data_IF_150381626693
#
_entry.id   IF_150381626693
#
_cell.length_a   1.000
_cell.length_b   1.000
_cell.length_c   1.000
_cell.angle_alpha   90.00
_cell.angle_beta   90.00
_cell.angle_gamma   90.00
#
_symmetry.space_group_name_H-M   'P 1'
#
loop_
_entity.id
_entity.type
_entity.pdbx_description
1 polymer ?
#
# COMPACT_ATOMS: atom_id res chain seq x y z
N UNK A 1 -37.10 -3.26 -9.44
CA UNK A 1 -37.38 -3.28 -7.72
C UNK A 1 -37.23 -1.34 -7.54
N UNK A 2 -37.92 -0.84 -6.40
CA UNK A 2 -37.96 0.62 -6.17
C UNK A 2 -36.53 1.03 -5.94
N UNK A 3 -35.67 2.20 -5.98
CA UNK A 3 -34.77 2.93 -5.54
C UNK A 3 -35.29 3.28 -4.20
N UNK A 4 -36.36 4.34 -4.37
CA UNK A 4 -36.34 4.47 -2.99
C UNK A 4 -36.89 4.17 -1.91
N UNK A 5 -37.26 2.53 -2.26
CA UNK A 5 -38.09 1.57 -1.13
C UNK A 5 -36.67 0.95 -0.93
N UNK A 6 -35.84 0.60 -1.47
CA UNK A 6 -34.34 -0.05 -1.04
C UNK A 6 -33.59 1.39 -0.02
N UNK A 7 -33.70 2.87 -0.18
CA UNK A 7 -33.12 3.68 0.27
C UNK A 7 -33.91 3.70 1.88
N UNK A 8 -34.93 3.31 2.18
CA UNK A 8 -35.80 3.49 2.85
C UNK A 8 -35.74 1.99 4.11
N UNK A 9 -35.37 1.03 3.61
CA UNK A 9 -34.85 -0.51 4.43
C UNK A 9 -33.69 0.05 4.64
N UNK A 10 -32.69 0.31 4.14
CA UNK A 10 -31.35 0.75 4.01
C UNK A 10 -31.01 1.48 5.76
N UNK A 11 -31.94 3.12 5.31
CA UNK A 11 -31.95 3.41 6.97
C UNK A 11 -32.43 2.86 7.91
N UNK A 12 -33.39 2.03 7.98
CA UNK A 12 -34.09 1.38 9.23
C UNK A 12 -32.93 0.60 9.47
N UNK A 13 -32.28 -0.30 8.77
CA UNK A 13 -31.52 -0.99 8.92
C UNK A 13 -30.05 -0.51 9.93
N UNK A 14 -30.04 0.82 9.55
CA UNK A 14 -29.02 1.38 10.73
C UNK A 14 -29.48 1.57 11.87
N UNK A 15 -30.82 2.30 12.06
CA UNK A 15 -31.71 2.42 12.98
C UNK A 15 -31.85 1.33 13.66
N UNK A 16 -32.46 0.37 13.44
CA UNK A 16 -32.13 -1.12 13.68
C UNK A 16 -30.75 -1.16 14.39
N UNK A 17 -29.79 -1.46 13.96
CA UNK A 17 -28.69 -2.07 14.32
C UNK A 17 -28.04 -0.67 15.53
N UNK A 18 -28.46 0.48 15.74
CA UNK A 18 -28.04 1.19 16.41
C UNK A 18 -29.13 1.83 18.01
N UNK A 19 -30.29 1.48 17.60
CA UNK A 19 -31.07 1.47 18.63
C UNK A 19 -31.70 0.53 19.02
N UNK A 20 -31.70 -0.80 18.98
CA UNK A 20 -31.87 -1.85 19.04
C UNK A 20 -31.19 -2.85 19.51
N UNK A 21 -29.82 -3.25 18.67
CA UNK A 21 -29.10 -4.53 18.32
C UNK A 21 -28.16 -4.48 19.34
N UNK A 22 -27.07 -2.98 18.91
CA UNK A 22 -26.02 -2.85 19.57
C UNK A 22 -26.12 -2.49 20.89
N UNK A 23 -27.22 -1.66 21.31
CA UNK A 23 -27.60 -1.18 23.06
C UNK A 23 -27.68 -3.00 23.28
N UNK A 24 -28.74 -3.72 23.14
CA UNK A 24 -28.72 -5.18 23.03
C UNK A 24 -27.64 -6.33 23.63
N UNK A 25 -26.49 -5.35 23.22
CA UNK A 25 -24.97 -6.24 23.24
C UNK A 25 -24.05 -5.65 23.91
N UNK A 26 -24.61 -4.24 24.98
CA UNK A 26 -24.12 -3.33 26.22
C UNK A 26 -23.48 -1.89 25.57
N UNK A 27 -23.71 -1.87 24.26
CA UNK A 27 -23.24 -1.01 23.46
C UNK A 27 -24.14 0.56 23.90
N UNK A 28 -23.71 1.68 24.30
CA UNK A 28 -24.53 2.82 24.55
C UNK A 28 -24.79 3.36 23.28
N UNK A 29 -25.96 4.00 23.18
CA UNK A 29 -27.14 4.96 21.67
C UNK A 29 -25.75 6.22 21.73
N UNK A 30 -25.85 6.17 20.64
CA UNK A 30 -25.13 7.46 20.63
C UNK A 30 -25.95 8.59 19.15
N UNK A 31 -26.74 9.29 19.31
CA UNK A 31 -27.08 10.12 18.55
C UNK A 31 -26.12 9.96 17.14
N UNK A 32 -24.78 10.97 17.72
CA UNK A 32 -24.35 11.51 16.70
C UNK A 32 -23.69 10.08 15.95
N UNK A 33 -23.69 8.79 16.03
CA UNK A 33 -22.89 8.18 15.59
C UNK A 33 -23.70 7.93 14.47
N UNK A 34 -25.37 7.32 15.10
CA UNK A 34 -26.62 6.87 14.03
C UNK A 34 -26.38 8.29 12.96
N UNK A 35 -26.17 9.37 13.34
CA UNK A 35 -26.56 10.72 12.28
C UNK A 35 -25.44 10.36 11.39
N UNK A 36 -24.15 9.99 11.71
CA UNK A 36 -23.34 9.70 10.84
C UNK A 36 -23.48 9.09 9.92
N UNK A 37 -23.71 7.53 10.07
CA UNK A 37 -24.17 6.47 9.30
C UNK A 37 -24.75 6.81 8.00
N UNK A 38 -25.82 7.48 8.78
CA UNK A 38 -27.08 8.04 8.00
C UNK A 38 -26.23 8.73 6.66
N UNK A 39 -25.91 9.70 6.82
CA UNK A 39 -25.23 10.42 6.18
C UNK A 39 -24.14 9.68 5.24
N UNK A 40 -23.14 8.81 5.80
CA UNK A 40 -22.18 7.89 5.43
C UNK A 40 -23.23 7.33 3.64
N UNK A 41 -24.60 6.20 4.55
CA UNK A 41 -25.54 6.16 3.21
C UNK A 41 -25.48 6.77 2.38
N UNK A 42 -26.23 7.81 2.68
CA UNK A 42 -26.77 9.11 1.62
C UNK A 42 -25.62 8.82 0.83
N UNK A 43 -24.31 9.35 1.31
CA UNK A 43 -23.08 9.58 0.28
C UNK A 43 -22.57 8.25 -0.69
N UNK A 44 -22.84 7.64 -0.26
CA UNK A 44 -22.89 5.84 -0.84
C UNK A 44 -23.40 5.22 -1.74
N UNK A 45 -24.80 5.63 -1.71
CA UNK A 45 -25.95 5.49 -2.55
C UNK A 45 -26.05 6.58 -3.34
N UNK A 46 -25.68 7.58 -3.09
CA UNK A 46 -25.76 9.11 -4.03
C UNK A 46 -24.60 8.74 -5.62
N UNK A 47 -23.70 8.20 -4.66
CA UNK A 47 -22.13 8.24 -5.79
C UNK A 47 -21.40 9.17 -4.87
N UNK A 48 -21.53 10.11 -4.01
CA UNK A 48 -21.15 11.30 -3.36
C UNK A 48 -19.91 11.18 -2.76
N UNK A 49 -18.64 12.06 -2.83
CA UNK A 49 -18.18 11.91 -1.65
C UNK A 49 -18.49 13.02 -0.57
N UNK A 50 -18.70 12.17 0.68
CA UNK A 50 -18.41 12.71 2.08
C UNK A 50 -17.07 12.84 3.12
N UNK A 51 -17.17 13.99 3.11
CA UNK A 51 -16.20 14.59 4.50
C UNK A 51 -16.88 14.43 5.77
N UNK A 52 -15.83 13.82 6.50
CA UNK A 52 -16.88 13.48 7.64
C UNK A 52 -16.01 13.78 8.90
N UNK A 53 -16.27 15.08 9.61
CA UNK A 53 -15.55 15.25 10.73
C UNK A 53 -16.20 14.71 11.99
N UNK A 54 -15.83 14.31 12.73
CA UNK A 54 -16.21 13.21 13.83
C UNK A 54 -15.37 13.19 14.83
N UNK A 55 -15.36 13.56 16.29
CA UNK A 55 -14.73 13.70 17.50
C UNK A 55 -14.19 11.84 17.79
N UNK A 56 -13.00 11.86 18.20
CA UNK A 56 -12.91 10.70 19.07
C UNK A 56 -13.89 10.18 20.00
N UNK A 57 -13.67 8.84 19.98
CA UNK A 57 -15.00 8.13 21.11
C UNK A 57 -16.63 8.28 20.34
N UNK A 58 -16.93 9.10 19.23
CA UNK A 58 -17.88 8.93 18.52
C UNK A 58 -18.60 7.45 18.17
N UNK A 59 -17.63 6.67 18.18
CA UNK A 59 -17.52 5.51 17.32
C UNK A 59 -17.69 5.23 15.46
N UNK A 60 -17.00 6.10 15.18
CA UNK A 60 -17.00 5.82 13.58
C UNK A 60 -17.02 4.61 13.11
N UNK A 61 -16.22 3.62 13.61
CA UNK A 61 -16.29 2.26 12.56
C UNK A 61 -17.30 1.73 12.23
N UNK A 62 -18.23 1.72 13.48
CA UNK A 62 -19.32 0.92 13.57
C UNK A 62 -20.33 2.03 12.13
N UNK A 63 -20.23 2.86 12.82
CA UNK A 63 -20.98 4.28 11.25
C UNK A 63 -20.66 3.49 10.25
N UNK A 64 -19.22 3.58 9.67
CA UNK A 64 -19.00 3.57 8.56
C UNK A 64 -19.14 1.79 7.76
N UNK A 65 -19.28 1.10 8.79
CA UNK A 65 -19.17 -0.41 9.02
C UNK A 65 -21.02 -0.50 8.54
N UNK A 66 -21.95 -0.47 9.45
CA UNK A 66 -23.21 -0.27 9.59
C UNK A 66 -24.23 0.21 7.83
N UNK A 67 -23.29 1.64 7.87
CA UNK A 67 -23.53 2.36 6.71
C UNK A 67 -23.26 1.53 4.99
N UNK A 68 -22.02 1.09 5.48
CA UNK A 68 -21.53 -0.14 4.46
C UNK A 68 -21.99 -1.24 4.04
N UNK A 69 -23.23 -2.07 5.19
CA UNK A 69 -23.78 -3.21 5.21
C UNK A 69 -24.95 -2.73 4.72
N UNK A 70 -25.64 -1.70 5.07
CA UNK A 70 -26.58 -1.32 4.62
C UNK A 70 -27.07 -0.84 2.71
N UNK A 71 -25.77 -0.42 2.60
CA UNK A 71 -25.83 0.05 1.10
C UNK A 71 -25.92 -1.30 0.53
N UNK A 72 -24.55 -2.12 0.56
CA UNK A 72 -25.05 -3.48 0.23
C UNK A 72 -25.78 -4.31 0.28
N UNK A 73 -26.85 -4.32 1.20
CA UNK A 73 -27.84 -5.21 1.42
C UNK A 73 -28.82 -4.33 0.70
N UNK A 74 -29.59 -3.62 0.46
CA UNK A 74 -30.27 -2.78 -0.04
C UNK A 74 -29.90 -1.61 -1.34
N UNK A 75 -28.92 -2.09 -2.40
CA UNK A 75 -28.86 -1.24 -2.92
C UNK A 75 -29.45 -0.34 -4.13
N UNK A 76 -29.10 0.64 -4.03
CA UNK A 76 -29.92 1.88 -4.61
C UNK A 76 -29.42 1.55 -6.72
N UNK A 77 -28.24 1.30 -6.85
CA UNK A 77 -27.76 1.10 -8.36
C UNK A 77 -26.81 0.14 -8.05
N UNK A 78 -26.23 -0.05 -8.74
CA UNK A 78 -25.36 -1.17 -9.02
C UNK A 78 -23.96 -1.47 -8.44
N UNK A 79 -23.70 -1.66 -7.09
CA UNK A 79 -22.08 -1.87 -6.30
C UNK A 79 -21.68 -3.11 -6.52
N UNK A 80 -20.47 -2.59 -6.90
CA UNK A 80 -19.48 -2.99 -7.38
C UNK A 80 -18.38 -3.51 -5.74
N UNK A 81 -18.37 -4.85 -6.02
CA UNK A 81 -17.49 -5.36 -4.90
C UNK A 81 -16.39 -5.55 -5.35
N UNK A 82 -15.24 -5.63 -3.91
CA UNK A 82 -15.97 -5.81 -2.57
C UNK A 82 -15.66 -3.76 -2.39
N UNK A 83 -16.10 -3.65 -1.07
CA UNK A 83 -15.88 -2.09 -0.54
C UNK A 83 -14.24 -1.68 -0.22
N UNK A 84 -13.90 -0.71 -0.19
CA UNK A 84 -12.71 -0.99 0.26
C UNK A 84 -12.76 0.22 1.64
N UNK A 85 -11.91 -0.75 2.58
CA UNK A 85 -11.21 0.34 3.63
C UNK A 85 -10.16 0.67 3.93
N UNK A 86 -9.69 1.71 3.99
CA UNK A 86 -8.23 2.81 4.03
C UNK A 86 -7.95 2.64 5.14
N UNK A 87 -6.93 2.59 5.97
CA UNK A 87 -7.02 3.01 7.37
C UNK A 87 -5.44 3.21 7.45
N UNK A 88 -5.23 4.45 8.47
CA UNK A 88 -4.12 4.59 8.61
C UNK A 88 -2.71 3.99 9.71
N UNK A 89 -3.31 2.78 9.98
CA UNK A 89 -2.62 1.70 10.89
C UNK A 89 -2.85 0.44 10.79
N UNK A 90 -1.54 -0.87 10.82
CA UNK A 90 -2.05 -1.87 10.99
C UNK A 90 -2.90 -2.29 12.17
N UNK A 91 -2.68 -1.66 13.61
CA UNK A 91 -3.77 -1.84 14.34
C UNK A 91 -5.33 -1.64 14.45
N UNK A 92 -5.78 -0.55 13.76
CA UNK A 92 -6.62 -0.11 13.11
C UNK A 92 -7.29 -1.31 11.95
N UNK A 93 -6.41 -1.71 11.41
CA UNK A 93 -6.31 -2.86 10.43
C UNK A 93 -7.13 -3.78 10.98
N UNK A 94 -6.48 -4.57 11.84
CA UNK A 94 -6.55 -5.84 12.81
C UNK A 94 -8.02 -6.21 13.62
N UNK A 95 -8.24 -4.44 14.26
CA UNK A 95 -9.59 -3.92 14.79
C UNK A 95 -10.64 -4.41 13.83
N UNK A 96 -10.72 -3.65 13.04
CA UNK A 96 -11.98 -3.89 11.82
C UNK A 96 -12.32 -5.46 11.76
N UNK A 97 -11.01 -6.27 11.07
CA UNK A 97 -11.24 -7.36 11.14
C UNK A 97 -11.60 -8.60 12.31
N UNK A 98 -10.94 -8.11 13.15
CA UNK A 98 -10.93 -9.49 13.94
C UNK A 98 -11.76 -8.82 15.30
N UNK A 99 -12.13 -7.81 14.99
CA UNK A 99 -13.18 -7.48 16.78
C UNK A 99 -14.35 -6.80 16.00
N UNK A 100 -14.36 -5.77 15.24
CA UNK A 100 -15.93 -4.54 14.35
C UNK A 100 -16.63 -5.43 13.67
N UNK A 101 -16.44 -6.15 12.50
CA UNK A 101 -16.74 -7.17 11.72
C UNK A 101 -17.31 -8.60 12.20
N UNK A 102 -16.84 -9.14 12.99
CA UNK A 102 -17.06 -10.27 13.63
C UNK A 102 -18.24 -10.08 14.38
N UNK A 103 -17.98 -9.16 15.34
CA UNK A 103 -19.45 -8.65 16.04
C UNK A 103 -20.64 -8.15 15.89
N UNK A 104 -20.50 -7.51 15.00
CA UNK A 104 -21.63 -6.83 14.14
C UNK A 104 -22.44 -7.46 12.95
N UNK A 105 -21.16 -8.79 12.54
CA UNK A 105 -21.64 -9.99 11.43
C UNK A 105 -21.93 -11.25 12.48
N UNK A 106 -22.00 -11.14 13.67
CA UNK A 106 -22.66 -12.24 14.91
C UNK A 106 -24.08 -11.72 14.96
N UNK A 107 -23.95 -10.41 15.28
CA UNK A 107 -25.87 -9.50 15.99
C UNK A 107 -26.33 -9.92 14.49
N UNK A 108 -25.93 -9.36 13.52
CA UNK A 108 -26.84 -9.14 12.09
C UNK A 108 -27.70 -10.65 11.77
N UNK A 109 -26.70 -11.88 12.14
CA UNK A 109 -26.92 -13.18 11.96
C UNK A 109 -27.77 -13.48 12.69
N UNK A 110 -27.70 -12.85 14.23
CA UNK A 110 -28.64 -13.79 15.21
C UNK A 110 -30.41 -12.62 14.94
N UNK A 111 -29.89 -11.74 14.39
CA UNK A 111 -31.17 -10.99 14.24
C UNK A 111 -32.43 -11.63 12.80
N UNK A 112 -31.40 -12.38 11.94
CA UNK A 112 -32.02 -12.98 10.95
C UNK A 112 -31.50 -12.04 9.32
N UNK A 113 -30.92 -10.92 9.74
CA UNK A 113 -30.88 -9.57 8.71
C UNK A 113 -29.55 -10.66 7.80
N UNK A 114 -28.69 -11.07 7.92
CA UNK A 114 -27.86 -11.72 7.28
C UNK A 114 -27.18 -13.19 7.35
N UNK A 115 -27.75 -13.96 6.14
CA UNK A 115 -27.95 -16.09 6.45
C UNK A 115 -26.08 -16.18 6.46
N UNK A 116 -25.03 -15.30 6.14
CA UNK A 116 -24.10 -15.24 6.28
C UNK A 116 -22.77 -14.54 6.58
N UNK A 117 -21.36 -14.82 7.21
CA UNK A 117 -21.17 -13.73 8.04
C UNK A 117 -20.34 -12.89 6.63
N UNK A 118 -20.63 -11.76 7.34
CA UNK A 118 -19.44 -10.48 6.28
C UNK A 118 -18.18 -10.83 6.51
N UNK A 119 -18.04 -11.24 5.34
CA UNK A 119 -16.27 -11.25 4.81
C UNK A 119 -15.29 -10.39 4.59
N UNK A 120 -14.28 -10.21 5.00
CA UNK A 120 -13.36 -9.09 5.18
C UNK A 120 -12.10 -10.04 5.05
N UNK A 121 -10.80 -8.88 3.61
CA UNK A 121 -9.62 -9.33 4.37
C UNK A 121 -8.82 -7.88 3.95
N UNK A 122 -7.67 -8.69 5.13
CA UNK A 122 -6.69 -7.20 4.91
C UNK A 122 -5.96 -7.52 3.80
N UNK A 123 -5.60 -6.36 2.96
CA UNK A 123 -4.82 -6.33 1.77
C UNK A 123 -3.27 -5.74 1.83
N UNK A 124 -2.14 -5.98 2.61
CA UNK A 124 -0.94 -5.48 2.42
C UNK A 124 -0.08 -5.20 0.93
N UNK A 125 1.31 -4.79 1.33
CA UNK A 125 2.17 -4.80 0.10
C UNK A 125 2.69 -5.69 0.19
N UNK A 126 3.68 -6.23 -0.94
CA UNK A 126 4.04 -7.32 -1.48
C UNK A 126 5.28 -7.76 -0.03
N UNK A 127 5.68 -6.68 0.16
CA UNK A 127 6.97 -6.66 1.39
C UNK A 127 6.62 -7.42 2.86
N UNK A 128 5.04 -7.25 3.23
CA UNK A 128 4.29 -8.12 4.50
C UNK A 128 4.09 -9.70 4.12
N UNK A 129 4.41 -9.83 2.72
CA UNK A 129 4.27 -11.72 2.48
C UNK A 129 5.36 -12.40 1.73
N UNK A 130 5.44 -13.64 2.65
CA UNK A 130 6.50 -14.70 1.99
C UNK A 130 6.32 -15.26 0.63
N UNK A 131 7.60 -15.18 -0.01
CA UNK A 131 7.81 -16.17 -0.90
C UNK A 131 8.61 -17.21 -0.88
N UNK A 132 7.63 -18.47 -1.01
CA UNK A 132 7.97 -19.87 -0.83
C UNK A 132 9.32 -20.12 -1.71
N UNK A 133 9.79 -19.49 -2.51
CA UNK A 133 10.92 -19.93 -2.82
C UNK A 133 12.12 -19.23 -2.28
N UNK A 134 12.07 -17.75 -2.38
CA UNK A 134 12.92 -17.36 -1.17
C UNK A 134 13.17 -17.76 0.08
N UNK A 135 11.49 -18.12 0.90
CA UNK A 135 11.52 -18.90 1.55
C UNK A 135 12.68 -20.17 2.05
N UNK A 136 12.29 -20.99 1.17
CA UNK A 136 13.41 -22.56 0.72
C UNK A 136 14.54 -22.43 0.99
N UNK A 137 14.91 -21.08 0.16
CA UNK A 137 16.42 -20.88 -0.22
C UNK A 137 17.01 -20.00 0.73
N UNK A 138 16.38 -19.71 1.80
CA UNK A 138 16.61 -19.18 2.54
C UNK A 138 17.05 -20.07 4.07
N UNK A 139 15.91 -21.31 4.33
CA UNK A 139 15.88 -21.96 5.43
C UNK A 139 17.23 -22.94 4.70
N UNK A 140 17.60 -23.10 3.58
CA UNK A 140 18.85 -23.87 3.20
C UNK A 140 19.97 -22.87 3.45
N UNK A 141 20.15 -22.21 3.31
CA UNK A 141 21.52 -21.53 3.99
C UNK A 141 21.43 -20.90 5.73
N UNK A 142 20.75 -21.01 5.61
CA UNK A 142 20.52 -20.99 7.38
C UNK A 142 20.57 -22.36 7.79
N UNK A 143 20.04 -23.39 7.53
CA UNK A 143 20.14 -25.05 7.97
C UNK A 143 21.80 -25.43 7.99
N UNK A 144 22.82 -24.52 6.81
CA UNK A 144 24.16 -24.89 6.71
C UNK A 144 25.52 -24.05 7.52
N UNK A 145 24.29 -23.27 8.10
CA UNK A 145 25.38 -22.07 9.02
C UNK A 145 24.59 -22.45 10.54
N UNK A 146 25.85 -22.24 11.56
CA UNK A 146 25.66 -22.84 12.98
C UNK A 146 25.00 -21.44 13.38
N UNK A 147 23.66 -20.82 13.27
CA UNK A 147 22.82 -19.58 13.54
C UNK A 147 21.82 -19.91 14.51
N UNK A 148 21.17 -18.84 15.06
CA UNK A 148 20.61 -18.90 16.37
C UNK A 148 19.37 -19.85 15.95
N UNK A 149 18.41 -20.34 17.13
CA UNK A 149 17.97 -21.31 16.82
C UNK A 149 16.55 -20.54 16.62
N UNK A 150 16.35 -19.55 17.42
CA UNK A 150 14.96 -18.42 17.45
C UNK A 150 14.74 -17.94 15.62
N UNK A 151 15.93 -17.34 15.17
CA UNK A 151 15.60 -16.93 13.90
C UNK A 151 15.09 -18.12 12.78
N UNK A 152 15.60 -19.39 13.26
CA UNK A 152 15.24 -20.58 12.69
C UNK A 152 13.64 -20.86 12.36
N UNK A 153 13.24 -20.97 14.14
CA UNK A 153 12.14 -21.36 13.99
C UNK A 153 11.14 -20.62 13.66
N UNK A 154 11.51 -18.82 13.50
CA UNK A 154 10.85 -17.50 13.07
C UNK A 154 10.25 -17.93 11.41
N UNK A 155 11.53 -18.57 10.79
CA UNK A 155 11.72 -19.07 9.40
C UNK A 155 10.64 -20.16 9.29
N UNK A 156 11.05 -20.87 9.75
CA UNK A 156 9.72 -22.26 9.90
C UNK A 156 8.56 -22.08 9.76
N UNK A 157 8.05 -20.98 11.15
CA UNK A 157 6.71 -20.30 10.73
C UNK A 157 6.15 -19.79 9.67
N UNK A 158 7.09 -19.24 8.79
CA UNK A 158 6.97 -18.78 8.03
C UNK A 158 5.90 -19.49 6.91
N UNK A 159 6.48 -20.92 6.81
CA UNK A 159 5.38 -22.23 5.95
C UNK A 159 4.14 -22.10 6.17
N UNK A 160 3.42 -22.30 7.62
CA UNK A 160 2.29 -21.77 7.63
C UNK A 160 1.47 -20.88 7.54
N UNK A 161 2.39 -19.64 7.80
CA UNK A 161 1.86 -18.48 7.17
C UNK A 161 2.06 -18.03 6.47
N UNK A 162 1.10 -16.95 5.31
CA UNK A 162 1.24 -15.94 4.42
C UNK A 162 1.93 -14.92 5.07
N UNK A 163 1.23 -13.72 6.13
CA UNK A 163 1.66 -12.74 6.09
C UNK A 163 2.85 -12.87 7.20
N UNK A 164 3.77 -12.00 7.09
CA UNK A 164 5.42 -11.97 7.84
C UNK A 164 5.16 -11.42 9.04
N UNK A 165 3.79 -10.04 9.20
CA UNK A 165 3.62 -9.66 9.79
C UNK A 165 3.04 -10.28 11.65
N UNK A 166 2.44 -11.58 11.01
CA UNK A 166 2.12 -12.72 12.42
C UNK A 166 3.26 -13.83 13.04
N UNK A 167 4.80 -13.23 12.56
CA UNK A 167 5.37 -13.82 13.21
C UNK A 167 6.28 -12.70 13.81
N UNK A 168 6.30 -13.09 15.35
CA UNK A 168 7.19 -12.39 16.23
C UNK A 168 8.93 -12.53 16.21
N UNK A 169 9.81 -12.19 16.02
CA UNK A 169 11.22 -12.42 16.30
C UNK A 169 11.98 -12.53 14.32
N UNK A 170 10.93 -12.10 13.84
CA UNK A 170 11.74 -11.97 12.15
C UNK A 170 12.50 -10.83 11.92
N UNK A 171 13.74 -10.96 11.58
CA UNK A 171 14.72 -10.14 11.59
C UNK A 171 14.41 -8.85 10.54
N UNK A 172 14.46 -8.34 10.58
CA UNK A 172 14.71 -7.10 9.53
C UNK A 172 15.39 -8.01 8.37
N UNK A 173 16.67 -8.15 8.08
CA UNK A 173 17.50 -9.06 7.29
C UNK A 173 16.83 -10.01 6.59
N UNK A 174 16.14 -11.26 7.37
CA UNK A 174 15.10 -12.65 7.28
C UNK A 174 13.90 -11.79 6.26
N UNK A 175 13.37 -10.67 6.61
CA UNK A 175 12.29 -10.36 6.13
C UNK A 175 12.38 -10.02 4.81
N UNK A 176 13.47 -9.19 4.23
CA UNK A 176 13.99 -8.68 3.06
C UNK A 176 13.82 -10.09 1.80
N UNK A 177 14.81 -10.72 2.93
CA UNK A 177 15.41 -11.76 1.96
C UNK A 177 13.81 -13.04 1.51
N UNK A 178 13.53 -12.88 2.29
CA UNK A 178 12.18 -13.86 2.24
C UNK A 178 10.62 -13.15 1.51
N UNK A 179 10.55 -11.92 1.71
CA UNK A 179 9.39 -11.15 1.34
C UNK A 179 9.21 -11.67 -0.35
N UNK A 180 7.61 -11.35 -0.74
CA UNK A 180 7.58 -11.45 -2.50
C UNK A 180 8.39 -10.45 -2.85
N UNK A 181 9.09 -10.43 -3.74
CA UNK A 181 9.90 -9.20 -4.33
C UNK A 181 8.77 -8.25 -5.46
N UNK A 182 9.34 -6.93 -5.67
CA UNK A 182 8.04 -6.21 -6.17
C UNK A 182 8.27 -6.65 -7.52
N UNK A 183 9.38 -7.28 -8.40
CA UNK A 183 9.07 -7.64 -9.83
C UNK A 183 9.43 -9.79 -9.50
N UNK A 184 8.37 -9.99 -9.87
CA UNK A 184 8.39 -11.71 -9.10
C UNK A 184 8.33 -12.36 -10.67
N UNK A 185 9.45 -13.02 -10.75
CA UNK A 185 9.68 -13.84 -11.62
C UNK A 185 9.29 -15.43 -11.85
N UNK A 186 9.20 -15.56 -10.77
CA UNK A 186 8.44 -17.04 -9.80
C UNK A 186 7.96 -18.04 -11.01
N UNK A 187 8.63 -19.11 -11.64
CA UNK A 187 7.75 -19.96 -12.16
C UNK A 187 7.19 -21.08 -11.09
N UNK A 188 6.95 -21.10 -9.79
CA UNK A 188 6.16 -21.79 -9.26
C UNK A 188 4.54 -21.98 -9.78
N UNK A 189 3.59 -23.02 -10.24
CA UNK A 189 2.36 -23.34 -10.37
C UNK A 189 1.80 -22.97 -9.24
N UNK A 190 2.33 -23.56 -8.16
CA UNK A 190 1.51 -23.28 -7.14
C UNK A 190 1.95 -22.25 -5.44
N UNK A 191 2.25 -21.13 -6.20
CA UNK A 191 2.76 -19.76 -5.42
C UNK A 191 1.55 -19.79 -4.35
N UNK A 192 1.75 -19.71 -2.93
CA UNK A 192 0.43 -19.11 -2.03
C UNK A 192 0.36 -17.86 -2.29
N UNK A 193 0.83 -16.61 -2.41
CA UNK A 193 0.66 -15.61 -2.45
C UNK A 193 -0.18 -14.57 -4.18
N UNK A 194 0.12 -16.06 -5.20
CA UNK A 194 -0.73 -15.68 -6.32
C UNK A 194 -2.39 -16.52 -5.76
N UNK A 195 -2.32 -17.62 -5.48
CA UNK A 195 -3.12 -18.20 -4.48
C UNK A 195 -4.38 -17.17 -3.63
N UNK A 196 -3.44 -16.46 -2.59
CA UNK A 196 -4.32 -15.60 -2.23
C UNK A 196 -4.54 -14.18 -2.88
N UNK A 197 -3.94 -13.94 -3.87
CA UNK A 197 -4.19 -12.64 -4.84
C UNK A 197 -5.58 -13.26 -5.87
N UNK A 198 -5.59 -14.09 -6.41
CA UNK A 198 -6.74 -14.46 -6.49
C UNK A 198 -8.01 -14.76 -6.12
N UNK A 199 -7.59 -15.23 -5.14
CA UNK A 199 -9.07 -15.69 -3.46
C UNK A 199 -9.16 -14.15 -3.50
N UNK A 200 -8.60 -13.10 -3.43
CA UNK A 200 -8.83 -11.42 -2.99
C UNK A 200 -9.90 -10.73 -4.14
N UNK A 201 -9.21 -11.21 -5.37
CA UNK A 201 -10.07 -10.68 -6.89
C UNK A 201 -11.71 -11.29 -7.06
N UNK A 202 -11.84 -12.95 -6.19
CA UNK A 202 -13.37 -13.46 -5.81
C UNK A 202 -14.07 -12.54 -5.55
N UNK A 203 -15.38 -12.55 -5.32
CA UNK A 203 -16.92 -11.54 -5.35
C UNK A 203 -17.21 -12.41 -3.52
N UNK A 204 -16.24 -12.72 -2.90
CA UNK A 204 -16.44 -13.24 -1.61
C UNK A 204 -16.42 -12.64 -0.79
N UNK A 205 -15.68 -11.73 -0.61
CA UNK A 205 -15.56 -10.57 0.34
C UNK A 205 -16.27 -9.30 0.22
N UNK A 206 -17.13 -8.59 1.41
CA UNK A 206 -17.57 -7.67 0.95
C UNK A 206 -16.04 -6.60 1.45
N UNK A 207 -15.42 -6.88 2.22
CA UNK A 207 -14.55 -5.52 2.47
C UNK A 207 -13.33 -5.81 2.00
N UNK A 208 -12.55 -4.89 1.66
CA UNK A 208 -10.72 -5.34 1.35
C UNK A 208 -10.07 -4.35 2.50
N UNK A 209 -9.59 -4.27 3.22
CA UNK A 209 -9.14 -3.91 4.40
C UNK A 209 -7.54 -3.21 3.72
N UNK A 210 -6.64 -1.87 3.59
CA UNK A 210 -6.01 -1.58 3.67
C UNK A 210 -5.29 -0.14 4.25
N UNK A 211 -3.90 0.05 4.27
CA UNK A 211 -3.30 1.18 4.55
C UNK A 211 -3.03 2.07 3.56
N UNK A 212 -3.21 3.40 3.68
CA UNK A 212 -3.64 4.29 2.54
C UNK A 212 -2.29 4.39 1.31
N UNK A 213 -1.21 3.88 1.80
CA UNK A 213 -0.03 3.63 0.89
C UNK A 213 -0.52 2.53 -0.26
N UNK A 214 -1.21 1.83 -0.03
CA UNK A 214 -1.95 0.61 -1.05
C UNK A 214 -3.11 1.56 -1.44
N UNK A 215 -3.83 1.94 -0.73
CA UNK A 215 -5.17 2.58 -1.68
C UNK A 215 -4.93 3.70 -2.97
N UNK A 216 -3.61 4.45 -2.46
CA UNK A 216 -2.93 5.89 -3.55
C UNK A 216 -1.79 4.46 -4.65
N UNK A 217 -1.66 3.31 -3.99
CA UNK A 217 -0.70 2.94 -4.97
C UNK A 217 -2.01 2.06 -5.99
N UNK A 218 -2.65 1.54 -5.83
CA UNK A 218 -4.20 1.07 -6.60
C UNK A 218 -4.69 2.28 -7.33
N UNK A 219 -4.68 3.53 -6.98
CA UNK A 219 -5.11 4.52 -8.02
C UNK A 219 -4.24 5.02 -9.16
N UNK A 220 -2.89 5.02 -8.23
CA UNK A 220 -1.84 5.34 -9.14
C UNK A 220 -1.71 4.36 -10.23
N UNK A 221 -1.78 3.07 -9.79
CA UNK A 221 -2.06 2.01 -11.27
C UNK A 221 -2.91 2.11 -12.18
N UNK A 222 -4.34 2.20 -11.90
CA UNK A 222 -5.47 2.27 -12.45
C UNK A 222 -5.05 3.95 -13.12
N UNK A 223 -4.72 4.77 -12.99
CA UNK A 223 -4.30 5.73 -14.04
C UNK A 223 -3.07 5.84 -14.49
N UNK A 224 -2.29 4.95 -14.70
CA UNK A 224 -0.93 4.72 -15.43
C UNK A 224 -1.70 3.31 -16.35
N UNK A 225 -2.53 2.80 -16.44
CA UNK A 225 -3.17 1.61 -17.22
C UNK A 225 -2.83 0.23 -16.97
N UNK A 226 -2.00 0.38 -15.40
CA UNK A 226 -1.66 -1.03 -14.90
C UNK A 226 -2.37 -1.89 -14.37
N UNK A 227 -2.03 -3.14 -14.10
CA UNK A 227 -3.28 -3.88 -13.55
C UNK A 227 -3.53 -3.41 -12.06
N UNK A 228 -4.88 -3.25 -12.00
CA UNK A 228 -4.98 -2.58 -10.22
C UNK A 228 -5.07 -3.51 -9.69
N UNK A 229 -4.53 -2.92 -8.25
CA UNK A 229 -4.61 -4.18 -6.84
C UNK A 229 -5.98 -4.32 -6.34
N UNK A 230 -6.49 -3.90 -6.42
CA UNK A 230 -8.23 -3.79 -6.13
C UNK A 230 -8.95 -4.62 -7.29
N UNK A 231 -10.00 -5.17 -7.12
CA UNK A 231 -11.13 -5.52 -8.14
C UNK A 231 -12.12 -4.12 -8.06
N UNK A 232 -12.62 -4.14 -9.25
CA UNK A 232 -13.24 -3.55 -9.32
C UNK A 232 -14.38 -2.99 -8.27
N UNK A 233 -14.45 -1.67 -7.53
CA UNK A 233 -14.93 -1.30 -6.38
C UNK A 233 -15.91 0.01 -6.81
N UNK A 234 -17.22 0.01 -6.12
CA UNK A 234 -17.79 1.61 -6.06
C UNK A 234 -17.92 2.41 -4.73
N UNK A 235 -17.58 1.47 -3.63
CA UNK A 235 -17.15 2.47 -2.72
C UNK A 235 -15.87 2.45 -1.66
N UNK A 236 -15.57 3.59 -1.41
CA UNK A 236 -14.11 3.49 -0.61
C UNK A 236 -14.46 4.31 0.60
N UNK A 237 -14.08 3.57 1.35
CA UNK A 237 -14.31 4.37 3.04
C UNK A 237 -12.27 4.70 3.42
N UNK A 238 -12.03 5.83 3.97
CA UNK A 238 -10.70 6.42 3.99
C UNK A 238 -11.05 6.56 5.66
N UNK A 239 -10.29 6.29 6.63
CA UNK A 239 -10.76 6.41 8.42
C UNK A 239 -9.49 7.46 7.95
N UNK A 240 -9.58 8.02 9.25
CA UNK A 240 -8.43 9.02 9.73
C UNK A 240 -8.23 9.45 8.26
N UNK A 241 -8.97 10.32 7.44
CA UNK A 241 -8.29 10.47 6.24
C UNK A 241 -7.66 12.20 6.69
N UNK A 242 -7.27 12.64 7.57
CA UNK A 242 -6.25 13.49 7.36
C UNK A 242 -4.65 13.01 7.18
N UNK A 243 -4.42 12.05 7.45
CA UNK A 243 -3.12 11.32 6.99
C UNK A 243 -2.81 11.26 5.70
N UNK A 244 -4.09 11.02 4.62
CA UNK A 244 -4.12 10.53 3.35
C UNK A 244 -3.14 11.67 2.32
N UNK A 245 -3.23 12.74 2.56
CA UNK A 245 -2.58 13.93 1.87
C UNK A 245 -0.75 13.29 1.79
N UNK A 246 -0.53 13.67 3.48
CA UNK A 246 0.81 13.33 3.13
C UNK A 246 1.17 12.16 2.88
N UNK A 247 0.42 11.23 3.02
CA UNK A 247 0.74 9.51 2.28
C UNK A 247 0.72 9.47 0.85
N UNK A 248 -0.27 10.60 -0.01
CA UNK A 248 -0.24 10.64 -1.43
C UNK A 248 1.16 11.82 -1.40
N UNK A 249 1.56 12.43 -1.06
CA UNK A 249 2.21 13.13 -1.03
C UNK A 249 4.10 12.53 -0.78
N UNK A 250 4.15 11.67 -0.06
CA UNK A 250 4.98 10.70 -0.63
C UNK A 250 5.14 9.57 -1.60
N UNK A 251 3.73 9.17 -1.78
CA UNK A 251 3.42 8.02 -2.82
C UNK A 251 3.76 8.79 -4.18
N UNK A 252 3.41 9.88 -4.45
CA UNK A 252 3.46 10.59 -5.87
C UNK A 252 5.03 11.26 -5.99
N UNK A 253 5.73 11.29 -4.86
CA UNK A 253 6.90 11.62 -5.08
C UNK A 253 8.08 10.91 -5.11
N UNK A 254 9.01 11.47 -5.85
CA UNK A 254 10.67 10.64 -6.24
C UNK A 254 11.81 10.44 -5.43
N UNK A 255 12.34 9.84 -4.98
CA UNK A 255 13.28 9.38 -4.23
C UNK A 255 14.76 9.06 -4.53
N UNK A 256 15.56 9.21 -4.52
CA UNK A 256 17.30 8.67 -5.19
C UNK A 256 17.49 8.47 -4.09
N UNK A 257 18.05 7.38 -3.28
CA UNK A 257 18.79 6.83 -2.12
C UNK A 257 20.06 6.66 -2.78
N UNK A 258 21.35 6.63 -2.22
CA UNK A 258 22.69 6.00 -1.96
C UNK A 258 22.71 4.21 -2.74
N UNK A 259 21.87 3.79 -2.12
CA UNK A 259 21.48 2.28 -1.93
C UNK A 259 20.95 1.69 -3.30
N UNK A 260 19.99 2.58 -4.10
CA UNK A 260 19.23 2.04 -5.21
C UNK A 260 20.47 2.24 -6.18
N UNK A 261 21.22 3.27 -6.12
CA UNK A 261 22.15 3.44 -7.11
C UNK A 261 23.51 2.32 -6.47
N UNK A 262 23.79 1.93 -5.75
CA UNK A 262 24.78 0.89 -5.31
C UNK A 262 23.83 -0.58 -5.55
N UNK A 263 22.86 -0.91 -5.64
CA UNK A 263 22.09 -1.89 -5.95
C UNK A 263 21.93 -2.26 -7.60
N UNK A 264 21.78 -1.10 -7.97
CA UNK A 264 22.20 -0.97 -9.59
C UNK A 264 23.47 -1.29 -10.06
N UNK A 265 24.60 -0.89 -9.29
CA UNK A 265 25.54 -1.36 -9.49
C UNK A 265 26.23 -2.54 -9.43
N UNK A 266 25.72 -2.81 -8.44
CA UNK A 266 25.65 -4.21 -8.04
C UNK A 266 25.27 -5.90 -9.21
N UNK A 267 23.78 -4.77 -9.48
CA UNK A 267 23.40 -5.97 -10.36
C UNK A 267 23.66 -5.85 -11.86
N UNK A 268 24.59 -4.56 -12.80
CA UNK A 268 25.08 -4.80 -13.24
C UNK A 268 26.22 -5.17 -13.57
N UNK A 269 26.96 -5.62 -12.13
CA UNK A 269 28.15 -6.50 -12.31
C UNK A 269 27.90 -8.05 -12.21
N UNK A 270 26.30 -8.40 -11.70
CA UNK A 270 25.97 -9.51 -11.30
C UNK A 270 25.83 -10.49 -12.88
N UNK A 271 25.15 -9.40 -13.46
CA UNK A 271 24.91 -9.54 -14.64
C UNK A 271 25.99 -9.87 -16.00
N UNK A 272 27.06 -9.13 -15.01
CA UNK A 272 28.56 -9.25 -16.02
C UNK A 272 28.62 -8.11 -16.73
N UNK A 273 27.97 -7.32 -16.97
CA UNK A 273 27.75 -5.52 -17.45
C UNK A 273 29.00 -4.89 -16.96
N UNK A 274 30.21 -5.32 -16.83
CA UNK A 274 31.41 -4.67 -16.14
C UNK A 274 31.92 -3.15 -16.41
N UNK A 275 31.96 -3.11 -17.61
CA UNK A 275 31.99 -1.62 -18.34
C UNK A 275 31.11 -0.49 -18.05
N UNK A 276 29.60 -0.97 -17.93
CA UNK A 276 28.78 -0.19 -17.63
C UNK A 276 28.26 0.27 -16.30
N UNK A 277 29.11 -0.72 -15.28
CA UNK A 277 28.48 -0.87 -13.85
C UNK A 277 29.94 0.23 -13.49
N UNK A 278 31.44 -0.19 -14.12
CA UNK A 278 32.56 0.90 -13.60
C UNK A 278 31.63 2.40 -14.77
N UNK A 279 31.44 2.52 -15.42
CA UNK A 279 31.45 3.95 -16.06
C UNK A 279 29.84 4.96 -14.93
N UNK A 280 28.89 3.83 -14.75
CA UNK A 280 28.32 4.30 -13.60
C UNK A 280 28.40 4.72 -12.14
N UNK A 281 29.40 3.70 -11.55
CA UNK A 281 29.80 4.28 -10.72
C UNK A 281 31.15 5.21 -10.35
N UNK A 282 31.72 5.46 -11.49
CA UNK A 282 32.36 6.74 -12.08
C UNK A 282 31.74 7.98 -11.62
N UNK A 283 30.24 7.88 -12.43
CA UNK A 283 29.68 8.64 -12.72
C UNK A 283 28.60 9.21 -11.26
N UNK A 284 28.38 8.11 -11.01
CA UNK A 284 27.88 8.73 -9.37
C UNK A 284 28.56 8.77 -8.03
N UNK A 285 29.98 8.09 -8.07
CA UNK A 285 31.05 8.14 -7.43
C UNK A 285 30.83 9.41 -5.96
N UNK A 286 31.20 10.96 -6.80
CA UNK A 286 30.68 11.89 -6.25
C UNK A 286 29.46 12.25 -5.04
N UNK A 287 28.36 11.58 -6.19
CA UNK A 287 27.65 11.36 -5.35
C UNK A 287 27.00 10.71 -3.82
N UNK A 288 27.61 9.51 -4.32
CA UNK A 288 27.02 9.10 -3.54
C UNK A 288 28.27 8.75 -2.50
N UNK A 289 29.19 9.89 -1.86
CA UNK A 289 29.97 10.13 -1.24
C UNK A 289 29.14 11.36 -0.31
N UNK A 290 28.23 12.05 -0.97
CA UNK A 290 27.46 13.30 -0.47
C UNK A 290 26.43 12.66 0.31
N UNK A 291 25.57 11.86 -0.51
CA UNK A 291 24.49 11.13 0.12
C UNK A 291 24.94 9.92 1.64
N UNK A 292 26.32 9.37 1.60
CA UNK A 292 26.82 8.68 2.62
C UNK A 292 26.40 9.76 3.97
N UNK A 293 26.95 11.10 3.80
CA UNK A 293 27.31 11.93 4.93
C UNK A 293 25.55 12.00 5.60
N UNK A 294 25.91 12.05 7.04
CA UNK A 294 24.56 12.44 8.10
C UNK A 294 23.27 13.72 7.40
N UNK A 295 22.18 13.44 7.80
CA UNK A 295 21.41 14.27 6.92
C UNK A 295 22.04 15.94 7.59
N UNK A 296 22.46 15.95 9.15
CA UNK A 296 22.86 17.57 9.66
C UNK A 296 24.02 17.82 9.33
N UNK A 297 24.83 16.92 8.38
CA UNK A 297 26.32 17.43 7.29
C UNK A 297 26.25 17.87 6.40
N UNK A 298 24.70 17.02 5.68
CA UNK A 298 24.64 16.90 4.34
C UNK A 298 24.42 18.68 3.78
N UNK A 299 24.84 18.96 2.41
CA UNK A 299 25.14 19.90 2.03
C UNK A 299 23.75 20.04 1.07
N UNK A 300 23.50 21.36 0.77
CA UNK A 300 22.31 22.29 0.37
C UNK A 300 21.74 20.58 -0.46
N UNK A 301 20.34 21.01 -0.91
CA UNK A 301 20.10 20.08 -2.11
C UNK A 301 20.57 20.27 -3.45
N UNK A 302 20.60 21.64 -3.60
CA UNK A 302 21.19 22.11 -4.49
C UNK A 302 22.58 21.48 -5.12
N UNK A 303 23.89 21.53 -3.82
CA UNK A 303 24.65 20.64 -4.30
C UNK A 303 24.77 19.49 -4.76
N UNK A 304 23.81 18.75 -4.32
CA UNK A 304 23.67 17.44 -4.72
C UNK A 304 23.03 17.33 -5.94
N UNK A 305 22.44 17.95 -6.81
CA UNK A 305 21.37 18.04 -7.79
C UNK A 305 22.76 18.66 -8.51
N UNK A 306 23.40 19.51 -8.33
CA UNK A 306 25.11 19.87 -9.44
C UNK A 306 25.69 18.14 -9.73
N UNK A 307 25.56 17.41 -9.29
CA UNK A 307 26.51 16.10 -9.25
C UNK A 307 25.94 15.18 -9.71
N UNK A 308 24.49 15.50 -10.33
CA UNK A 308 23.80 14.55 -11.36
C UNK A 308 23.93 15.16 -13.00
N UNK A 309 24.55 15.93 -12.96
CA UNK A 309 24.71 15.92 -14.26
C UNK A 309 25.56 14.92 -14.80
N UNK A 310 26.77 14.03 -14.06
CA UNK A 310 27.77 13.03 -14.71
C UNK A 310 26.70 11.84 -15.13
N UNK A 311 25.90 11.22 -14.46
CA UNK A 311 25.12 10.27 -13.88
C UNK A 311 23.89 10.49 -15.50
N UNK A 312 23.03 11.44 -15.07
CA UNK A 312 22.23 12.40 -16.53
C UNK A 312 22.69 12.03 -17.92
N UNK A 313 24.16 11.81 -18.12
CA UNK A 313 24.91 12.00 -19.50
C UNK A 313 24.96 10.29 -19.32
N UNK A 314 25.45 10.07 -18.16
CA UNK A 314 25.94 8.02 -18.25
C UNK A 314 24.77 7.46 -18.34
N UNK A 315 23.61 7.50 -17.57
CA UNK A 315 22.34 6.35 -17.48
C UNK A 315 21.86 6.44 -18.92
N UNK A 316 21.38 7.28 -19.79
CA UNK A 316 20.86 6.72 -21.20
C UNK A 316 21.94 6.32 -22.00
N UNK A 317 23.27 6.38 -21.76
CA UNK A 317 24.46 5.42 -22.78
C UNK A 317 23.93 4.02 -22.11
N UNK A 318 24.18 3.56 -21.21
CA UNK A 318 23.74 2.59 -20.94
C UNK A 318 22.43 1.40 -21.06
N UNK A 319 21.50 2.43 -20.45
CA UNK A 319 20.20 2.38 -21.30
C UNK A 319 20.10 2.09 -22.79
N UNK A 320 20.62 2.62 -23.59
CA UNK A 320 20.91 2.66 -24.69
C UNK A 320 21.31 1.46 -25.52
N UNK A 321 23.10 1.15 -25.04
CA UNK A 321 23.56 0.01 -25.15
C UNK A 321 22.81 -1.21 -24.54
N UNK A 322 22.69 -1.27 -23.03
CA UNK A 322 21.99 -2.88 -23.17
C UNK A 322 20.85 -2.99 -22.31
N UNK A 323 20.14 -1.64 -22.19
CA UNK A 323 18.67 -1.45 -21.45
C UNK A 323 17.46 -3.01 -21.64
N UNK A 324 17.60 -3.11 -23.12
CA UNK A 324 17.04 -4.63 -23.27
C UNK A 324 17.83 -5.73 -23.40
N UNK A 325 19.19 -6.26 -22.60
CA UNK A 325 19.53 -7.11 -22.90
C UNK A 325 19.51 -7.63 -21.05
N UNK A 326 19.59 -6.26 -20.19
CA UNK A 326 19.61 -6.58 -18.71
C UNK A 326 18.30 -7.74 -18.40
N UNK A 327 18.02 -8.58 -17.61
CA UNK A 327 17.20 -9.09 -16.91
C UNK A 327 16.08 -7.99 -16.46
N UNK A 328 14.58 -8.63 -16.41
CA UNK A 328 13.50 -7.22 -15.85
C UNK A 328 13.95 -6.93 -15.01
N UNK A 329 14.80 -7.21 -14.12
CA UNK A 329 14.94 -6.64 -12.47
C UNK A 329 15.95 -5.67 -12.81
N UNK A 330 17.25 -5.96 -13.18
CA UNK A 330 18.20 -4.65 -13.67
C UNK A 330 17.65 -3.96 -15.04
N UNK A 331 16.49 -3.98 -15.86
CA UNK A 331 16.13 -3.19 -16.76
C UNK A 331 14.64 -2.16 -15.85
N UNK A 332 14.43 -2.74 -15.13
CA UNK A 332 13.58 -2.15 -14.09
C UNK A 332 14.26 -0.78 -12.76
N UNK A 333 15.15 -1.74 -12.56
CA UNK A 333 15.96 -0.51 -11.72
C UNK A 333 16.72 0.63 -12.18
N UNK A 334 17.80 -0.14 -13.19
CA UNK A 334 17.78 0.94 -14.52
C UNK A 334 16.62 1.97 -14.15
N UNK A 335 15.56 1.74 -15.38
CA UNK A 335 14.61 2.84 -15.36
C UNK A 335 14.50 3.49 -14.36
N UNK A 336 14.10 2.86 -12.85
CA UNK A 336 14.44 3.73 -11.45
C UNK A 336 15.03 4.88 -11.26
N UNK A 337 16.55 4.59 -12.08
CA UNK A 337 17.54 5.38 -11.50
C UNK A 337 17.42 6.46 -12.55
N UNK A 338 17.16 6.01 -13.65
CA UNK A 338 17.29 7.03 -14.97
C UNK A 338 15.80 8.23 -15.04
N UNK A 339 14.75 7.63 -14.54
CA UNK A 339 14.18 8.43 -14.56
C UNK A 339 13.82 9.45 -12.89
N UNK A 340 14.65 8.81 -11.97
CA UNK A 340 14.72 9.80 -10.81
C UNK A 340 16.05 10.87 -11.43
N UNK A 341 16.97 10.52 -12.06
CA UNK A 341 17.77 11.58 -12.10
C UNK A 341 17.39 12.36 -13.67
N UNK A 342 16.61 11.54 -14.35
CA UNK A 342 15.62 12.62 -15.25
C UNK A 342 14.74 13.75 -14.63
N UNK A 343 14.04 13.69 -13.34
CA UNK A 343 13.05 14.31 -12.53
C UNK A 343 14.01 15.25 -12.25
N UNK A 344 15.16 14.97 -10.92
CA UNK A 344 16.36 15.94 -10.57
C UNK A 344 16.85 16.81 -11.36
N UNK A 345 17.15 16.31 -12.45
CA UNK A 345 18.24 17.56 -13.74
C UNK A 345 17.03 17.95 -14.34
N UNK A 346 15.53 18.19 -14.58
CA UNK A 346 14.72 18.66 -15.21
C UNK A 346 14.20 20.28 -14.52
N UNK A 347 14.48 20.97 -15.07
CA UNK A 347 13.37 22.48 -15.41
C UNK A 347 11.93 22.15 -14.49
N UNK A 348 11.40 21.22 -14.17
CA UNK A 348 10.04 21.32 -13.90
C UNK A 348 10.11 22.34 -12.56
N UNK A 349 9.15 23.21 -12.40
CA UNK A 349 8.32 24.10 -11.32
C UNK A 349 7.33 23.87 -10.46
N UNK A 350 6.82 22.90 -10.64
CA UNK A 350 5.80 22.20 -10.03
C UNK A 350 6.56 20.90 -9.23
N UNK A 351 7.63 20.83 -9.20
CA UNK A 351 8.39 19.92 -8.11
C UNK A 351 9.23 20.83 -6.93
N UNK A 352 9.15 20.19 -5.71
CA UNK A 352 9.93 21.04 -4.72
C UNK A 352 10.85 19.83 -4.13
N UNK A 353 11.97 19.88 -4.70
CA UNK A 353 13.39 19.31 -4.49
C UNK A 353 13.94 19.89 -2.75
N UNK A 354 14.17 18.50 -1.87
CA UNK A 354 14.66 18.58 -0.51
C UNK A 354 15.77 16.88 -0.38
N UNK A 355 16.69 17.28 0.68
CA UNK A 355 16.95 15.89 0.86
C UNK A 355 16.24 15.44 2.27
N UNK A 356 16.38 14.53 2.28
CA UNK A 356 15.77 13.68 3.67
C UNK A 356 16.69 12.67 3.73
N UNK A 357 16.44 12.25 5.31
CA UNK A 357 17.08 11.16 6.01
C UNK A 357 17.08 9.76 5.39
N UNK A 358 17.73 8.93 5.14
CA UNK A 358 17.88 7.66 4.54
C UNK A 358 17.34 6.97 6.15
N UNK A 359 16.47 6.54 6.68
CA UNK A 359 16.56 5.69 7.44
C UNK A 359 16.99 4.00 7.55
N UNK A 360 17.39 3.72 6.51
CA UNK A 360 17.98 2.51 6.49
C UNK A 360 19.29 2.34 6.56
N UNK A 361 20.27 3.80 6.10
CA UNK A 361 21.03 4.18 5.84
C UNK A 361 22.03 5.14 7.00
N UNK A 362 20.98 5.96 7.47
CA UNK A 362 21.28 6.83 8.34
C UNK A 362 22.43 8.29 7.33
N UNK A 363 22.08 8.03 6.19
CA UNK A 363 22.55 9.37 5.59
C UNK A 363 21.37 9.59 4.59
N UNK A 364 22.13 10.89 3.76
CA UNK A 364 20.83 11.48 3.21
C UNK A 364 20.24 11.33 2.09
N UNK A 365 18.90 11.36 1.15
CA UNK A 365 18.44 11.15 -0.05
C UNK A 365 17.99 12.59 -0.55
N UNK A 366 17.90 12.13 -1.75
CA UNK A 366 17.41 13.17 -2.33
C UNK A 366 15.94 12.66 -2.67
N UNK A 367 14.93 13.71 -2.50
CA UNK A 367 13.58 13.57 -2.58
C UNK A 367 12.97 14.90 -3.50
N UNK A 368 11.65 14.53 -4.23
CA UNK A 368 10.94 15.52 -5.10
C UNK A 368 9.69 15.43 -4.67
N UNK A 369 9.26 16.38 -4.35
CA UNK A 369 7.70 16.13 -4.15
C UNK A 369 6.87 17.09 -4.74
N UNK A 370 5.78 16.72 -5.49
CA UNK A 370 4.82 17.70 -5.99
C UNK A 370 4.58 18.66 -4.85
N UNK A 371 4.50 20.14 -5.62
CA UNK A 371 4.18 21.34 -4.92
C UNK A 371 2.51 21.51 -4.43
N UNK A 372 1.87 20.71 -5.42
CA UNK A 372 0.52 20.81 -4.99
C UNK A 372 -0.22 19.57 -5.60
N UNK A 373 -0.18 18.56 -4.30
CA UNK A 373 -0.93 16.93 -4.85
C UNK A 373 -2.15 17.65 -5.25
N UNK A 374 -3.05 18.01 -4.28
CA UNK A 374 -4.56 18.36 -4.68
C UNK A 374 -4.75 17.51 -5.92
N UNK A 375 -4.33 18.38 -7.08
CA UNK A 375 -4.82 17.88 -8.94
C UNK A 375 -4.95 16.52 -8.79
N UNK A 376 -3.42 16.25 -8.88
CA UNK A 376 -3.41 14.52 -8.78
C UNK A 376 -3.67 14.00 -7.82
N UNK A 377 -4.09 13.88 -7.10
CA UNK A 377 -5.47 13.21 -5.55
C UNK A 377 -6.46 13.24 -6.52
N UNK A 378 -7.09 14.33 -6.79
CA UNK A 378 -8.22 14.52 -7.35
C UNK A 378 -8.53 13.89 -8.46
N UNK A 379 -7.56 13.64 -9.40
CA UNK A 379 -7.22 13.09 -10.77
C UNK A 379 -7.26 11.20 -10.29
N UNK A 380 -6.53 10.96 -9.78
CA UNK A 380 -6.38 9.77 -9.68
C UNK A 380 -7.25 8.78 -8.55
N UNK A 381 -7.57 9.92 -7.75
CA UNK A 381 -8.86 8.84 -6.65
C UNK A 381 -10.48 9.25 -6.55
N UNK A 382 -10.65 10.39 -7.00
CA UNK A 382 -11.81 11.44 -7.42
C UNK A 382 -12.85 11.67 -8.34
N UNK A 383 -11.85 11.32 -9.29
CA UNK A 383 -11.81 11.21 -11.22
C UNK A 383 -10.95 10.64 -11.94
N UNK A 384 -11.21 9.43 -11.71
CA UNK A 384 -10.40 8.50 -12.42
C UNK A 384 -11.46 8.79 -14.20
N UNK A 385 -10.34 8.98 -14.99
CA UNK A 385 -11.27 8.67 -16.63
C UNK A 385 -11.48 7.34 -16.63
#
# INVERSE_FOLDING_TARGET
>A
MNTNDNRLKAHKLIDHIFQDLLPAHGMAQRPEQIQLSHRMLDAMQDGRIALCDAGTGIGKTYAYLAAATAASAFPTGQIARPIIISTSSIALQNAVLMEYLPLLSCILMADGILTKPLKAVIRKGKSHYVCDERLDRRLRQVNLGKKNPEALAALRTLKETLDMDRVSHLSGYDRERVCVPQVCDCKQRDCRYQRFLKTCDKDQFLFQICNHNLLVADAIHRSEGKRPIFPEHSIIIVDEAHKLPETAQQMLGVTLAAEEIRNLILHLKEERYLLAAEMLEDSTGPLLRKLAQPREEAEPVEACLRLLTAPSCTLPIIQRQIGSLLSPLGSRQLNTVLDAVKLFTSSQTDMIFYTAEDVSTGGAMLCAAAGDITQRIKKILWQPD
#
